data_IF_453238785861
#
_entry.id   IF_453238785861
#
_cell.length_a   1.000
_cell.length_b   1.000
_cell.length_c   1.000
_cell.angle_alpha   90.00
_cell.angle_beta   90.00
_cell.angle_gamma   90.00
#
_symmetry.space_group_name_H-M   'P 1'
#
loop_
_entity.id
_entity.type
_entity.pdbx_description
1 polymer ?
#
# COMPACT_ATOMS: atom_id res chain seq x y z
N UNK A 1 1.06 -12.21 -26.59
CA UNK A 1 -0.05 -11.40 -26.28
C UNK A 1 0.34 -10.24 -26.00
N UNK A 2 -0.22 -9.03 -26.05
CA UNK A 2 -0.12 -7.60 -26.04
C UNK A 2 0.23 -7.28 -24.50
N UNK A 3 1.57 -6.58 -23.91
CA UNK A 3 1.40 -6.45 -22.39
C UNK A 3 0.31 -5.52 -22.16
N UNK A 4 -0.52 -5.12 -22.38
CA UNK A 4 -1.66 -3.15 -22.55
C UNK A 4 -3.23 -4.49 -22.93
N UNK A 5 -3.42 -5.88 -23.23
CA UNK A 5 -4.42 -6.31 -23.33
C UNK A 5 -4.49 -7.41 -21.88
N UNK A 6 -3.56 -6.98 -21.29
CA UNK A 6 -3.81 -7.95 -20.12
C UNK A 6 -4.68 -7.60 -19.12
N UNK A 7 -5.40 -8.36 -18.63
CA UNK A 7 -6.68 -8.43 -17.47
C UNK A 7 -6.42 -7.58 -16.50
N UNK A 8 -5.36 -7.81 -16.20
CA UNK A 8 -4.74 -6.55 -15.22
C UNK A 8 -5.02 -4.65 -15.54
N UNK A 9 -4.99 -4.91 -17.31
CA UNK A 9 -5.32 -3.01 -17.47
C UNK A 9 -6.38 -2.72 -18.20
N UNK A 10 -7.43 -3.64 -17.84
CA UNK A 10 -8.51 -3.46 -18.99
C UNK A 10 -9.69 -3.10 -19.23
N UNK A 11 -9.88 -3.34 -17.34
CA UNK A 11 -11.04 -2.42 -16.53
C UNK A 11 -10.13 -1.14 -15.48
N UNK A 12 -10.84 0.16 -15.54
CA UNK A 12 -10.84 1.05 -14.88
C UNK A 12 -9.92 1.02 -13.57
N UNK A 13 -8.55 0.69 -13.93
CA UNK A 13 -6.97 0.31 -13.26
C UNK A 13 -7.41 -0.45 -11.97
N UNK A 14 -7.60 -1.43 -12.35
CA UNK A 14 -7.26 -2.68 -11.14
C UNK A 14 -5.82 -2.72 -10.24
N UNK A 15 -4.62 -1.98 -10.96
CA UNK A 15 -3.17 -2.10 -10.24
C UNK A 15 -3.65 -1.19 -9.03
N UNK A 16 -4.48 -0.19 -8.50
CA UNK A 16 -4.71 0.57 -7.31
C UNK A 16 -5.39 -0.44 -6.44
N UNK A 17 -5.85 -1.83 -7.14
CA UNK A 17 -6.29 -2.77 -5.83
C UNK A 17 -4.71 -3.63 -5.82
N UNK A 18 -4.49 -4.14 -7.01
CA UNK A 18 -2.93 -4.97 -6.48
C UNK A 18 -1.80 -3.91 -5.39
N UNK A 19 -1.71 -2.36 -5.86
CA UNK A 19 -1.10 -1.87 -4.72
C UNK A 19 -1.42 -1.61 -3.67
N UNK A 20 -3.05 -1.90 -3.33
CA UNK A 20 -3.68 -1.86 -1.62
C UNK A 20 -3.28 -3.44 -1.11
N UNK A 21 -3.61 -4.39 -1.91
CA UNK A 21 -3.02 -5.75 -1.63
C UNK A 21 -1.34 -5.93 -1.13
N UNK A 22 -0.59 -5.07 -1.92
CA UNK A 22 0.77 -5.08 -1.22
C UNK A 22 1.57 -4.30 -0.81
N UNK A 23 0.52 -2.87 -0.33
CA UNK A 23 0.74 -2.27 0.51
C UNK A 23 0.14 -2.83 1.75
N UNK A 24 -1.13 -3.18 2.28
CA UNK A 24 -2.05 -4.07 3.12
C UNK A 24 -0.96 -5.28 3.68
N UNK A 25 0.10 -6.28 3.03
CA UNK A 25 1.01 -6.70 3.45
C UNK A 25 2.00 -6.61 3.87
N UNK A 26 2.72 -5.51 3.21
CA UNK A 26 4.29 -5.11 3.34
C UNK A 26 4.24 -4.42 4.28
N UNK A 27 3.42 -3.25 4.82
CA UNK A 27 3.70 -2.17 5.61
C UNK A 27 3.31 -2.28 6.77
N UNK A 28 2.57 -3.27 7.53
CA UNK A 28 2.18 -4.09 8.68
C UNK A 28 3.66 -5.33 9.30
N UNK A 29 3.86 -5.89 7.80
CA UNK A 29 4.92 -7.10 7.97
C UNK A 29 6.25 -5.69 8.52
N UNK A 30 6.67 -4.92 7.92
CA UNK A 30 7.48 -3.76 8.11
C UNK A 30 7.36 -3.34 9.62
N UNK A 31 6.25 -2.67 10.05
CA UNK A 31 6.33 -2.12 11.27
C UNK A 31 6.27 -3.44 12.48
N UNK A 32 5.87 -4.72 12.57
CA UNK A 32 6.14 -5.91 13.22
C UNK A 32 7.41 -6.09 12.98
N UNK A 33 8.48 -6.03 11.97
CA UNK A 33 9.83 -6.06 12.11
C UNK A 33 10.41 -5.23 13.05
N UNK A 34 10.35 -3.97 12.72
CA UNK A 34 10.78 -2.84 13.70
C UNK A 34 10.21 -2.47 15.11
N UNK A 35 8.83 -2.92 15.54
CA UNK A 35 8.69 -3.23 16.71
C UNK A 35 9.41 -4.50 17.14
N UNK A 36 9.85 -5.53 16.68
CA UNK A 36 10.15 -6.65 17.38
C UNK A 36 11.70 -6.36 17.66
N UNK A 37 12.17 -4.85 17.01
CA UNK A 37 13.81 -4.62 16.85
C UNK A 37 14.49 -5.22 15.84
N UNK A 38 14.07 -6.42 14.90
CA UNK A 38 14.49 -6.93 13.93
C UNK A 38 15.16 -5.64 12.59
N UNK A 39 14.31 -4.29 12.49
CA UNK A 39 14.88 -4.00 11.61
C UNK A 39 14.55 -2.14 12.37
N UNK A 40 15.98 -1.63 12.64
CA UNK A 40 15.78 -0.19 13.08
C UNK A 40 14.70 0.97 12.45
N UNK A 41 13.92 1.71 12.84
CA UNK A 41 12.58 2.46 12.56
C UNK A 41 13.17 3.50 11.72
N UNK A 42 12.26 4.17 10.52
CA UNK A 42 13.50 5.13 9.92
C UNK A 42 13.94 6.28 10.91
N UNK A 43 14.97 6.99 10.66
CA UNK A 43 15.12 8.49 11.41
C UNK A 43 14.37 9.35 10.72
N UNK A 44 13.61 9.85 11.64
CA UNK A 44 12.39 10.32 10.76
C UNK A 44 12.18 11.65 12.19
N UNK A 45 11.36 12.61 11.65
CA UNK A 45 10.92 13.33 13.16
C UNK A 45 9.92 12.74 13.69
N UNK A 46 9.65 11.66 13.24
CA UNK A 46 8.58 11.06 14.34
C UNK A 46 8.37 9.69 14.55
N UNK A 47 7.79 9.36 15.96
CA UNK A 47 7.59 8.00 16.56
C UNK A 47 7.46 6.56 15.37
N UNK A 48 8.31 5.39 15.30
CA UNK A 48 7.67 4.75 14.46
C UNK A 48 6.37 4.34 14.36
N UNK A 49 5.52 4.61 15.51
CA UNK A 49 4.05 4.82 15.68
C UNK A 49 3.43 5.70 15.04
N UNK A 50 3.92 6.36 14.88
CA UNK A 50 2.90 7.88 14.10
C UNK A 50 3.79 7.48 13.26
N UNK A 51 4.93 7.10 12.32
CA UNK A 51 5.12 6.50 10.97
C UNK A 51 3.99 5.22 10.18
N UNK A 52 3.60 4.25 11.46
CA UNK A 52 3.04 3.49 11.22
C UNK A 52 1.38 3.57 10.35
N UNK A 53 0.94 5.03 11.15
CA UNK A 53 -0.44 5.46 11.07
C UNK A 53 -0.19 6.24 9.93
N UNK A 54 0.49 6.51 9.19
CA UNK A 54 0.95 7.34 8.21
C UNK A 54 0.56 6.86 7.33
N UNK A 55 1.66 5.88 7.10
CA UNK A 55 2.10 4.83 6.17
C UNK A 55 0.47 3.84 5.74
N UNK A 56 -0.65 3.80 7.02
CA UNK A 56 -1.51 3.11 6.25
C UNK A 56 -3.05 3.92 6.28
N UNK A 57 -3.21 5.03 6.87
CA UNK A 57 -3.75 6.08 6.14
C UNK A 57 -3.36 6.59 4.85
N UNK A 58 -1.76 7.18 4.83
CA UNK A 58 -1.89 7.63 3.11
C UNK A 58 -1.46 6.82 2.14
N UNK A 59 -0.73 5.70 2.72
CA UNK A 59 -0.72 4.62 1.65
C UNK A 59 -1.38 3.67 1.15
N UNK A 60 -1.61 3.22 2.29
CA UNK A 60 -2.80 1.74 1.95
C UNK A 60 -4.01 2.51 1.59
N UNK A 61 -4.74 3.01 2.82
CA UNK A 61 -6.02 3.45 2.92
C UNK A 61 -6.47 4.62 1.14
N UNK A 62 -5.49 5.32 0.58
CA UNK A 62 -5.56 6.19 -0.56
C UNK A 62 -5.48 4.96 -1.89
N UNK A 63 -4.12 4.24 -1.71
CA UNK A 63 -4.41 2.87 -2.71
C UNK A 63 -5.54 2.15 -2.63
N UNK A 64 -6.26 2.19 -1.91
CA UNK A 64 -7.55 1.50 -1.36
C UNK A 64 -8.48 2.57 -2.42
N UNK A 65 -9.09 3.35 -1.75
CA UNK A 65 -9.46 4.67 -2.25
C UNK A 65 -9.55 4.52 -3.96
N UNK A 66 -8.80 4.99 -4.36
CA UNK A 66 -8.24 5.35 -6.10
C UNK A 66 -8.52 4.27 -6.58
N UNK A 67 -8.49 2.71 -5.91
CA UNK A 67 -8.88 1.19 -6.98
C UNK A 67 -10.19 1.61 -6.56
N UNK A 68 -11.33 1.76 -5.61
CA UNK A 68 -12.39 2.02 -5.25
C UNK A 68 -12.93 3.22 -6.62
N UNK A 69 -12.66 3.95 -6.71
CA UNK A 69 -13.26 5.21 -7.24
C UNK A 69 -13.15 5.15 -8.51
N UNK A 70 -11.92 4.31 -9.09
CA UNK A 70 -11.43 4.45 -10.38
C UNK A 70 -12.05 2.98 -11.17
N UNK A 71 -12.97 2.18 -10.37
CA UNK A 71 -13.81 0.79 -10.88
C UNK A 71 -14.93 1.38 -10.30
N UNK A 72 -15.26 2.26 -9.99
CA UNK A 72 -17.23 2.48 -9.86
C UNK A 72 -17.76 2.67 -10.76
N UNK A 73 -17.48 2.41 -11.92
CA UNK A 73 -18.19 3.19 -13.29
C UNK A 73 -18.29 2.11 -13.87
#
# INVERSE_FOLDING_TARGET
MRFSAHPLWLVGFRPFFALACLSGLSLPVLWTLMFAGVIEAPAAAFTGFQWHAHEMFFGFGWAMLGGFLLTAS
#
